data_IF_793641416811
#
_entry.id   IF_793641416811
#
_cell.length_a   1.000
_cell.length_b   1.000
_cell.length_c   1.000
_cell.angle_alpha   90.00
_cell.angle_beta   90.00
_cell.angle_gamma   90.00
#
_symmetry.space_group_name_H-M   'P 1'
#
loop_
_entity.id
_entity.type
_entity.pdbx_description
1 polymer ?
#
# COMPACT_ATOMS: atom_id res chain seq x y z
N UNK A 1 -12.30 -43.01 -6.14
CA UNK A 1 -12.64 -41.08 -6.50
C UNK A 1 -13.22 -40.48 -5.67
N UNK A 2 -12.94 -39.24 -5.43
CA UNK A 2 -13.08 -37.85 -4.96
C UNK A 2 -12.03 -36.67 -5.40
N UNK A 3 -13.20 -35.97 -6.31
CA UNK A 3 -12.79 -34.79 -6.51
C UNK A 3 -12.92 -33.99 -5.25
N UNK A 4 -11.51 -33.50 -4.95
CA UNK A 4 -11.27 -32.76 -4.41
C UNK A 4 -11.59 -30.79 -5.00
N UNK A 5 -12.32 -30.44 -4.47
CA UNK A 5 -13.01 -29.32 -5.76
C UNK A 5 -11.56 -27.77 -4.54
N UNK A 6 -10.06 -27.79 -5.32
CA UNK A 6 -9.26 -27.05 -5.29
C UNK A 6 -9.89 -25.75 -6.01
N UNK A 7 -10.63 -24.80 -4.89
CA UNK A 7 -10.70 -23.38 -5.40
C UNK A 7 -9.47 -22.87 -5.93
N UNK A 8 -9.79 -22.31 -7.49
CA UNK A 8 -8.57 -21.55 -7.93
C UNK A 8 -8.36 -20.42 -6.43
N UNK A 9 -7.30 -20.57 -6.38
CA UNK A 9 -6.82 -19.42 -4.96
C UNK A 9 -7.00 -18.03 -5.50
N UNK A 10 -7.99 -17.18 -5.55
CA UNK A 10 -8.30 -16.12 -5.97
C UNK A 10 -6.60 -16.02 -6.42
N UNK A 11 -6.44 -15.75 -7.57
CA UNK A 11 -4.88 -14.80 -7.99
C UNK A 11 -5.02 -13.19 -7.57
N UNK A 12 -5.10 -12.75 -6.97
CA UNK A 12 -5.14 -11.74 -6.64
C UNK A 12 -4.39 -10.89 -7.17
N UNK A 13 -4.98 -10.17 -8.25
CA UNK A 13 -4.37 -9.73 -9.33
C UNK A 13 -3.22 -8.32 -8.86
N UNK A 14 -1.98 -8.27 -9.41
CA UNK A 14 -1.48 -7.40 -8.32
C UNK A 14 -1.41 -6.07 -8.53
N UNK A 15 -1.70 -5.46 -7.07
CA UNK A 15 -2.81 -3.98 -7.08
C UNK A 15 -1.24 -3.21 -7.64
N UNK A 16 -1.70 -2.61 -8.70
CA UNK A 16 -1.29 -1.35 -9.71
C UNK A 16 -1.44 -0.38 -8.91
N UNK A 17 -0.30 0.17 -8.69
CA UNK A 17 -0.79 1.74 -7.46
C UNK A 17 0.07 2.45 -8.97
N UNK A 18 -0.73 3.76 -9.41
CA UNK A 18 0.32 4.99 -10.16
C UNK A 18 1.55 5.68 -9.17
N UNK A 19 2.25 5.74 -10.10
CA UNK A 19 3.94 6.28 -9.74
C UNK A 19 3.47 7.53 -8.69
N UNK A 20 2.63 8.03 -8.72
CA UNK A 20 2.30 8.91 -7.25
C UNK A 20 2.24 8.34 -6.37
N UNK A 21 1.32 7.29 -6.08
CA UNK A 21 0.74 6.32 -5.24
C UNK A 21 2.13 5.94 -4.73
N UNK A 22 2.97 5.08 -5.49
CA UNK A 22 4.20 4.41 -5.17
C UNK A 22 4.56 5.47 -4.34
N UNK A 23 5.29 6.38 -5.05
CA UNK A 23 6.20 7.07 -3.93
C UNK A 23 5.80 7.69 -2.54
N UNK A 24 4.08 7.62 -2.53
CA UNK A 24 3.91 8.28 -1.23
C UNK A 24 3.75 6.57 -0.47
N UNK A 25 3.54 5.64 -1.13
CA UNK A 25 3.79 4.57 -0.10
C UNK A 25 5.29 4.45 0.42
N UNK A 26 6.06 4.55 -0.67
CA UNK A 26 7.72 4.67 0.33
C UNK A 26 7.94 5.74 1.06
N UNK A 27 7.69 6.61 0.79
CA UNK A 27 7.88 7.60 2.25
C UNK A 27 7.01 7.47 3.19
N UNK A 28 5.85 6.66 3.15
CA UNK A 28 5.32 5.86 4.25
C UNK A 28 5.79 5.10 5.02
N UNK A 29 6.53 4.10 4.47
CA UNK A 29 7.74 3.14 4.84
C UNK A 29 8.43 3.49 5.36
N UNK A 30 9.60 5.14 4.93
CA UNK A 30 10.79 4.98 5.67
C UNK A 30 10.26 5.69 6.51
N UNK A 31 8.64 5.85 7.30
CA UNK A 31 8.31 6.77 8.47
C UNK A 31 7.63 8.13 7.86
N UNK A 32 7.95 8.49 7.24
CA UNK A 32 7.41 10.22 6.78
C UNK A 32 6.21 10.66 6.97
N UNK A 33 5.91 11.89 8.11
CA UNK A 33 4.64 12.32 8.24
C UNK A 33 3.96 12.79 7.02
N UNK A 34 2.81 13.35 7.12
CA UNK A 34 1.95 13.67 5.63
C UNK A 34 2.61 14.92 5.51
N UNK A 35 3.63 16.01 6.24
CA UNK A 35 3.94 17.50 6.29
C UNK A 35 5.66 17.05 5.99
N UNK A 36 6.36 15.86 6.10
CA UNK A 36 7.51 15.52 5.65
C UNK A 36 7.36 15.26 3.73
N UNK A 37 6.24 14.34 3.68
CA UNK A 37 5.44 13.79 2.21
C UNK A 37 5.23 14.26 1.41
N UNK A 38 4.60 15.87 2.10
CA UNK A 38 3.87 17.00 1.38
C UNK A 38 5.44 17.79 0.72
N UNK A 39 6.42 18.20 1.47
CA UNK A 39 7.64 18.84 1.28
C UNK A 39 8.67 17.84 0.38
N UNK A 40 9.33 16.70 0.38
CA UNK A 40 9.53 16.13 -0.40
C UNK A 40 8.67 15.96 -1.35
N UNK A 41 7.43 15.91 -2.36
CA UNK A 41 7.06 15.94 -3.06
C UNK A 41 6.10 16.83 -3.61
N UNK A 42 6.59 18.26 -2.95
CA UNK A 42 5.84 19.34 -3.48
C UNK A 42 4.70 19.92 -4.29
N UNK A 43 3.47 19.28 -2.80
CA UNK A 43 2.01 19.24 -2.87
C UNK A 43 1.80 19.30 -1.44
N UNK A 44 0.53 20.23 -0.94
CA UNK A 44 0.13 20.18 -0.01
C UNK A 44 -0.22 19.13 0.69
N UNK A 45 -0.52 19.06 2.36
CA UNK A 45 -0.81 18.16 3.48
C UNK A 45 -2.14 17.24 2.95
N UNK A 46 -3.00 18.34 2.30
CA UNK A 46 -4.15 17.81 2.03
C UNK A 46 -4.37 16.75 0.54
N UNK A 47 -3.37 17.46 -0.01
CA UNK A 47 -3.29 16.48 -1.29
C UNK A 47 -2.64 14.97 -0.90
N UNK A 48 -1.76 15.22 0.36
CA UNK A 48 -1.37 13.70 0.59
C UNK A 48 -2.14 13.11 1.06
N UNK A 49 -3.23 13.74 2.10
CA UNK A 49 -4.58 12.49 2.51
C UNK A 49 -5.27 12.39 1.28
N UNK A 50 -5.45 13.45 0.70
CA UNK A 50 -6.52 12.61 -0.38
C UNK A 50 -5.50 11.25 -1.05
N UNK A 51 -4.32 11.26 -1.28
CA UNK A 51 -4.18 9.71 -2.03
C UNK A 51 -3.66 8.66 -0.59
N UNK A 52 -3.39 9.18 0.44
CA UNK A 52 -3.49 8.42 1.25
C UNK A 52 -4.81 7.57 1.47
N UNK A 53 -6.25 8.02 1.52
CA UNK A 53 -7.12 8.10 1.68
C UNK A 53 -7.64 7.12 0.46
N UNK A 54 -7.46 7.31 -0.87
CA UNK A 54 -7.33 6.48 -2.14
C UNK A 54 -6.42 5.07 -1.52
N UNK A 55 -5.39 5.43 -1.49
CA UNK A 55 -4.83 4.05 -1.05
C UNK A 55 -4.56 3.45 -0.20
N UNK A 56 -5.49 3.85 0.83
CA UNK A 56 -6.05 2.93 2.00
C UNK A 56 -7.03 1.88 1.10
N UNK A 57 -8.07 2.58 0.65
CA UNK A 57 -8.65 1.98 -0.04
C UNK A 57 -8.29 0.95 -1.20
N UNK A 58 -7.45 1.21 -2.17
CA UNK A 58 -7.10 0.51 -2.99
C UNK A 58 -6.55 -0.32 -2.78
N UNK A 59 -5.61 -0.77 -1.45
CA UNK A 59 -5.02 -1.30 -0.89
C UNK A 59 -5.69 -2.63 0.34
N UNK A 60 -6.92 -2.07 0.15
CA UNK A 60 -7.65 -2.38 1.33
C UNK A 60 -7.39 -2.47 2.96
N UNK A 61 -6.86 -1.81 3.27
CA UNK A 61 -5.98 -1.56 4.37
C UNK A 61 -6.98 -0.43 5.44
N UNK A 62 -6.46 -0.61 6.93
CA UNK A 62 -7.33 0.73 7.67
C UNK A 62 -6.52 1.93 8.00
N UNK A 63 -5.28 1.78 8.09
CA UNK A 63 -4.16 2.78 8.52
C UNK A 63 -3.13 2.24 7.81
N UNK A 64 -2.82 3.45 8.07
CA UNK A 64 -0.94 3.83 7.45
C UNK A 64 0.09 2.72 8.18
N UNK A 65 -0.38 2.42 9.56
CA UNK A 65 0.21 1.30 9.71
C UNK A 65 0.19 -0.09 9.11
N UNK A 66 -0.86 -0.39 8.89
CA UNK A 66 -0.78 -1.35 8.34
C UNK A 66 -0.47 -1.62 6.58
N UNK A 67 -0.23 -0.45 5.91
CA UNK A 67 0.91 -0.38 4.43
C UNK A 67 1.97 -1.06 5.56
N UNK A 68 2.61 -0.67 5.90
CA UNK A 68 4.07 -0.75 6.95
C UNK A 68 4.10 -1.86 7.46
N UNK A 69 2.94 -2.03 7.91
CA UNK A 69 3.24 -4.25 7.97
C UNK A 69 3.20 -4.98 6.89
N UNK A 70 2.24 -4.70 6.21
CA UNK A 70 2.22 -5.73 4.76
C UNK A 70 3.28 -5.84 3.98
N UNK A 71 3.94 -4.36 4.13
CA UNK A 71 5.13 -4.37 2.66
C UNK A 71 6.23 -5.30 3.93
N UNK A 72 6.23 -4.89 5.38
CA UNK A 72 7.42 -5.87 5.95
C UNK A 72 6.93 -7.22 6.34
N UNK A 73 5.95 -7.66 5.83
CA UNK A 73 5.13 -8.99 5.88
C UNK A 73 5.62 -9.69 4.48
N UNK A 74 5.08 -8.86 3.91
CA UNK A 74 5.60 -9.35 1.85
C UNK A 74 7.52 -9.32 1.79
N UNK A 75 8.29 -8.38 2.74
CA UNK A 75 9.73 -8.54 2.24
C UNK A 75 10.45 -9.57 2.98
N UNK A 76 9.71 -10.34 4.42
CA UNK A 76 10.24 -11.25 5.14
C UNK A 76 9.89 -12.42 4.65
N UNK A 77 9.41 -12.81 3.61
CA UNK A 77 8.03 -13.77 2.78
C UNK A 77 9.10 -14.03 1.86
N UNK A 78 10.20 -12.94 1.01
CA UNK A 78 10.41 -13.31 -0.06
C UNK A 78 12.33 -13.53 0.25
N UNK A 79 12.73 -13.32 1.19
CA UNK A 79 14.17 -13.54 1.69
C UNK A 79 14.13 -14.89 2.56
#
# INVERSE_FOLDING_TARGET
MMMNNMTPRSQAMPITLTERQEQIVHLIIEGKTNKEISRALFISENTVKYHCKLLFERLNVKSRVDIIINHFSIRNMIN
#
